data_IF_572580552341
#
_entry.id   IF_572580552341
#
_cell.length_a   1.000
_cell.length_b   1.000
_cell.length_c   1.000
_cell.angle_alpha   90.00
_cell.angle_beta   90.00
_cell.angle_gamma   90.00
#
_symmetry.space_group_name_H-M   'P 1'
#
loop_
_entity.id
_entity.type
_entity.pdbx_description
1 polymer ?
#
# COMPACT_ATOMS: atom_id res chain seq x y z
N UNK A 1 -2.73 13.36 -3.67
CA UNK A 1 -1.67 12.62 -4.16
C UNK A 1 -1.51 11.76 -2.79
N UNK A 2 -1.23 10.32 -2.95
CA UNK A 2 -0.78 9.30 -2.52
C UNK A 2 -0.05 8.52 -2.53
N UNK A 3 0.41 7.86 -1.85
CA UNK A 3 1.92 6.99 -2.08
C UNK A 3 1.07 5.70 -1.55
N UNK A 4 0.85 4.67 -2.42
CA UNK A 4 0.33 2.87 -2.50
C UNK A 4 1.62 2.31 -2.35
N UNK A 5 1.73 1.43 -1.41
CA UNK A 5 2.41 0.21 -1.13
C UNK A 5 1.46 -1.06 -1.16
N UNK A 6 1.84 -1.91 -2.33
CA UNK A 6 0.76 -2.85 -2.30
C UNK A 6 1.21 -4.06 -2.30
N UNK A 7 1.36 -4.70 -0.83
CA UNK A 7 1.65 -6.37 -0.31
C UNK A 7 0.61 -7.93 -1.65
N UNK A 8 1.12 -7.15 -2.52
CA UNK A 8 0.27 -8.31 -3.67
C UNK A 8 0.40 -9.45 -3.59
N UNK A 9 1.21 -10.30 -2.76
CA UNK A 9 1.15 -11.49 -2.29
C UNK A 9 -0.17 -11.61 -1.50
N UNK A 10 -0.57 -10.56 -0.61
CA UNK A 10 -1.67 -10.96 0.37
C UNK A 10 -2.56 -10.41 0.01
N UNK A 11 -3.12 -9.50 -0.60
CA UNK A 11 -4.52 -8.65 -1.22
C UNK A 11 -4.39 -9.22 -2.80
N UNK A 12 -3.43 -9.47 -3.75
CA UNK A 12 -3.83 -9.70 -5.14
C UNK A 12 -4.50 -8.96 -5.76
N UNK A 13 -5.59 -9.23 -6.66
CA UNK A 13 -5.96 -8.09 -7.26
C UNK A 13 -6.88 -7.34 -6.61
N UNK A 14 -7.84 -7.99 -5.80
CA UNK A 14 -8.50 -6.85 -4.93
C UNK A 14 -8.38 -5.95 -4.11
N UNK A 15 -6.83 -6.02 -3.87
CA UNK A 15 -6.20 -4.72 -3.34
C UNK A 15 -5.83 -4.00 -3.99
N UNK A 16 -5.58 -3.57 -5.51
CA UNK A 16 -5.66 -2.64 -7.08
C UNK A 16 -7.12 -2.04 -6.93
N UNK A 17 -8.36 -2.85 -6.43
CA UNK A 17 -9.45 -2.31 -7.34
C UNK A 17 -9.44 -0.88 -7.07
N UNK A 18 -9.89 -0.23 -8.17
CA UNK A 18 -10.17 1.44 -8.52
C UNK A 18 -8.80 1.85 -8.49
N UNK A 19 -7.48 1.09 -8.87
CA UNK A 19 -6.33 1.75 -9.37
C UNK A 19 -6.66 2.71 -10.73
N UNK A 20 -7.96 2.38 -11.57
CA UNK A 20 -7.66 3.22 -12.58
C UNK A 20 -8.34 4.44 -11.77
N UNK A 21 -8.79 4.92 -10.89
CA UNK A 21 -9.36 5.97 -10.29
C UNK A 21 -8.93 6.79 -9.80
N UNK A 22 -6.91 6.69 -9.70
CA UNK A 22 -5.93 7.49 -9.13
C UNK A 22 -5.49 8.80 -10.10
N UNK A 23 -5.10 9.80 -9.70
CA UNK A 23 -4.91 10.37 -10.13
C UNK A 23 -3.15 10.54 -10.86
N UNK A 24 -2.85 11.29 -11.92
CA UNK A 24 -1.07 11.52 -12.43
C UNK A 24 -0.33 12.08 -10.93
N UNK A 25 -0.83 12.79 -9.97
CA UNK A 25 0.16 12.62 -9.12
C UNK A 25 0.14 11.48 -7.91
N UNK A 26 -0.76 10.63 -8.09
CA UNK A 26 -0.40 9.57 -7.09
C UNK A 26 0.61 8.20 -7.82
N UNK A 27 1.51 7.59 -6.29
CA UNK A 27 2.25 7.10 -7.20
C UNK A 27 1.90 5.11 -6.42
N UNK A 28 2.36 4.43 -7.31
CA UNK A 28 1.74 2.94 -6.60
C UNK A 28 3.34 2.22 -6.84
N UNK A 29 3.22 1.35 -5.82
CA UNK A 29 4.41 0.13 -5.64
C UNK A 29 4.15 -1.40 -5.48
N UNK A 30 3.95 -2.02 -6.40
CA UNK A 30 3.54 -3.53 -6.00
C UNK A 30 4.29 -4.27 -5.91
N UNK A 31 4.92 -4.69 -4.43
CA UNK A 31 5.46 -5.58 -4.14
C UNK A 31 5.38 -7.14 -4.28
N UNK A 32 5.74 -7.56 -5.06
CA UNK A 32 5.44 -9.31 -5.24
C UNK A 32 5.95 -10.19 -5.46
N UNK A 33 6.16 -11.90 -5.31
CA UNK A 33 6.88 -12.71 -5.62
C UNK A 33 7.00 -13.72 -5.92
N UNK A 34 7.34 -15.12 -5.91
CA UNK A 34 7.13 -16.03 -6.74
C UNK A 34 5.85 -16.21 -6.75
N UNK A 35 5.12 -16.67 -5.57
CA UNK A 35 3.53 -17.24 -6.04
C UNK A 35 2.98 -16.34 -7.27
N UNK A 36 3.52 -14.95 -7.26
CA UNK A 36 2.64 -14.18 -8.18
C UNK A 36 3.18 -14.48 -10.02
N UNK A 37 2.49 -15.51 -10.83
CA UNK A 37 2.58 -15.60 -12.13
C UNK A 37 1.84 -14.92 -13.24
N UNK A 38 0.91 -14.52 -12.78
CA UNK A 38 0.29 -13.84 -13.62
C UNK A 38 -0.94 -12.81 -12.91
N UNK A 39 -1.34 -11.44 -13.76
CA UNK A 39 -3.18 -10.79 -13.23
C UNK A 39 -3.65 -10.83 -14.49
N UNK A 40 -5.02 -10.89 -13.70
CA UNK A 40 -6.36 -11.10 -14.67
C UNK A 40 -6.13 -10.08 -15.33
N UNK A 41 -6.79 -10.31 -16.68
CA UNK A 41 -6.70 -9.45 -17.80
C UNK A 41 -7.04 -8.17 -17.30
N UNK A 42 -8.24 -8.28 -17.05
CA UNK A 42 -8.87 -7.12 -16.41
C UNK A 42 -8.67 -5.94 -15.52
N UNK A 43 -7.53 -7.14 -14.93
CA UNK A 43 -6.71 -6.22 -13.89
C UNK A 43 -5.72 -5.44 -14.52
N UNK A 44 -5.23 -5.97 -15.45
CA UNK A 44 -4.03 -5.03 -16.43
C UNK A 44 -5.16 -3.91 -16.92
N UNK A 45 -6.24 -4.36 -17.46
CA UNK A 45 -6.95 -3.15 -18.26
C UNK A 45 -6.93 -2.23 -17.13
N UNK A 46 -7.16 -2.40 -15.93
CA UNK A 46 -7.39 -1.12 -15.18
C UNK A 46 -6.07 -0.67 -14.61
N UNK A 47 -5.09 -1.56 -14.56
CA UNK A 47 -3.42 -0.65 -14.70
C UNK A 47 -3.16 0.35 -15.90
N UNK A 48 -3.69 -0.09 -16.51
CA UNK A 48 -3.21 0.60 -18.05
C UNK A 48 -3.87 1.82 -17.86
N UNK A 49 -4.98 1.68 -17.64
CA UNK A 49 -6.18 3.14 -17.76
C UNK A 49 -5.73 4.14 -16.15
N UNK A 50 -4.83 3.76 -15.37
CA UNK A 50 -4.29 4.51 -14.69
C UNK A 50 -3.95 5.76 -14.91
N UNK A 51 -3.55 6.71 -14.07
CA UNK A 51 -2.75 7.86 -14.54
C UNK A 51 -1.84 8.08 -13.30
N UNK A 52 -1.69 6.91 -12.78
CA UNK A 52 -0.87 7.27 -11.42
C UNK A 52 0.74 6.77 -12.03
N UNK A 53 1.83 6.90 -11.29
CA UNK A 53 3.09 6.21 -11.85
C UNK A 53 2.87 4.98 -11.23
N UNK A 54 2.97 3.99 -11.82
CA UNK A 54 2.75 2.33 -11.14
C UNK A 54 4.50 2.01 -11.42
N UNK A 55 5.03 1.31 -10.57
CA UNK A 55 6.03 0.38 -10.20
C UNK A 55 6.10 -0.91 -9.88
N UNK A 56 6.96 -2.15 -10.43
CA UNK A 56 6.80 -2.80 -9.73
C UNK A 56 8.01 -3.49 -9.25
N UNK A 57 8.01 -4.31 -7.86
CA UNK A 57 9.39 -4.83 -7.44
C UNK A 57 9.30 -6.22 -6.98
N UNK A 58 9.64 -6.48 -7.81
CA UNK A 58 9.72 -8.16 -7.22
C UNK A 58 10.70 -8.97 -6.52
N UNK A 59 10.16 -9.35 -4.88
CA UNK A 59 10.77 -9.58 -4.18
C UNK A 59 10.99 -11.22 -4.09
N UNK A 60 12.37 -11.65 -4.12
CA UNK A 60 12.67 -13.14 -4.23
C UNK A 60 12.30 -13.60 -2.85
N UNK A 61 11.37 -14.45 -2.75
CA UNK A 61 11.33 -15.51 -1.70
C UNK A 61 12.17 -16.26 -1.17
N UNK A 62 12.71 -16.03 -0.23
CA UNK A 62 13.77 -17.06 0.25
C UNK A 62 13.54 -17.15 1.84
N UNK A 63 12.52 -16.46 2.55
CA UNK A 63 12.02 -16.63 3.91
C UNK A 63 10.76 -15.90 3.98
N UNK A 64 10.59 -16.12 5.30
CA UNK A 64 9.32 -15.69 6.26
C UNK A 64 9.55 -14.39 6.14
N UNK A 65 8.27 -13.31 5.78
CA UNK A 65 8.32 -12.12 5.73
C UNK A 65 9.43 -10.73 4.99
N UNK A 66 9.69 -11.85 3.90
CA UNK A 66 11.02 -11.06 3.11
C UNK A 66 10.11 -9.95 2.24
N UNK A 67 8.87 -10.35 1.77
CA UNK A 67 8.27 -8.80 1.63
C UNK A 67 8.14 -8.07 2.03
N UNK A 68 7.85 -8.02 3.27
CA UNK A 68 7.27 -7.09 4.60
C UNK A 68 8.46 -6.31 4.94
N UNK A 69 9.76 -6.65 4.79
CA UNK A 69 11.06 -5.99 5.15
C UNK A 69 11.63 -5.41 4.14
N UNK A 70 11.55 -5.84 2.56
CA UNK A 70 11.67 -4.62 1.36
C UNK A 70 10.83 -3.58 1.68
N UNK A 71 9.50 -4.12 1.65
CA UNK A 71 8.51 -2.81 1.54
C UNK A 71 8.54 -1.47 2.85
N UNK A 72 8.78 -2.21 3.69
CA UNK A 72 9.12 -1.00 4.66
C UNK A 72 10.72 -0.64 4.76
N UNK A 73 11.31 -1.02 4.02
CA UNK A 73 12.65 -0.63 3.86
C UNK A 73 12.91 0.67 2.33
N UNK A 74 11.77 0.13 1.85
CA UNK A 74 11.70 1.10 0.32
C UNK A 74 10.44 2.51 1.12
N UNK A 75 10.05 1.84 1.86
CA UNK A 75 8.91 3.24 2.33
C UNK A 75 9.72 4.06 3.14
N UNK A 76 10.79 3.59 3.81
CA UNK A 76 11.89 4.45 4.15
C UNK A 76 12.32 5.38 3.83
N UNK A 77 12.83 4.78 2.64
CA UNK A 77 13.90 5.24 1.54
C UNK A 77 12.71 6.25 0.68
N UNK A 78 11.60 6.45 0.22
CA UNK A 78 11.08 7.06 -0.14
C UNK A 78 10.53 8.45 0.87
N UNK A 79 10.53 8.27 1.90
CA UNK A 79 10.17 9.30 3.01
C UNK A 79 11.28 10.11 3.32
N UNK A 80 12.56 9.34 3.00
CA UNK A 80 13.99 9.98 3.37
C UNK A 80 14.21 10.92 2.54
N UNK A 81 14.30 10.51 1.22
CA UNK A 81 14.32 11.16 -0.02
C UNK A 81 13.49 12.66 -0.22
N UNK A 82 12.63 12.50 0.77
CA UNK A 82 11.75 13.81 0.41
C UNK A 82 9.85 13.91 -0.30
N UNK A 83 9.83 12.57 -0.84
CA UNK A 83 8.22 12.45 -1.13
C UNK A 83 7.35 12.45 -0.18
N UNK A 84 6.14 13.42 -0.65
CA UNK A 84 5.29 13.94 0.69
C UNK A 84 4.07 13.56 0.21
N UNK A 85 3.33 13.44 1.01
CA UNK A 85 1.79 12.90 0.75
C UNK A 85 1.33 11.58 1.76
N UNK A 86 0.43 11.63 1.93
CA UNK A 86 -0.31 10.62 2.75
C UNK A 86 0.16 8.90 2.35
N UNK A 87 0.65 8.10 3.13
CA UNK A 87 1.41 6.51 2.75
C UNK A 87 0.37 5.71 3.26
N UNK A 88 -0.28 4.78 1.88
CA UNK A 88 -1.09 3.61 2.39
C UNK A 88 -0.27 2.30 2.06
N UNK A 89 0.02 1.52 3.07
CA UNK A 89 0.46 0.26 2.91
C UNK A 89 -1.01 -0.95 2.58
N UNK A 90 -1.28 -1.21 1.88
CA UNK A 90 -1.96 -1.94 0.92
C UNK A 90 -1.99 -3.38 1.44
N UNK A 91 -2.78 -4.02 2.37
CA UNK A 91 -2.46 -5.40 2.87
C UNK A 91 -3.40 -5.49 3.91
N UNK A 92 -3.72 -6.87 4.23
CA UNK A 92 -4.41 -7.35 5.46
C UNK A 92 -3.75 -7.57 6.48
N UNK A 93 -2.31 -7.69 6.60
CA UNK A 93 -1.51 -8.16 7.61
C UNK A 93 -0.87 -7.27 8.45
N UNK A 94 -1.71 -7.55 9.71
CA UNK A 94 -1.80 -5.85 11.07
C UNK A 94 -0.41 -6.28 11.47
N UNK A 95 0.88 -7.01 11.03
CA UNK A 95 2.08 -6.60 11.14
C UNK A 95 2.62 -5.25 10.73
N UNK A 96 1.80 -4.69 9.74
CA UNK A 96 2.24 -3.77 8.82
C UNK A 96 1.88 -2.28 10.01
N UNK A 97 0.76 -2.77 11.23
CA UNK A 97 0.58 -1.39 11.45
C UNK A 97 1.85 -0.69 12.36
N UNK A 98 2.52 -2.03 12.77
CA UNK A 98 4.05 -0.95 13.77
C UNK A 98 4.40 -0.24 12.81
N UNK A 99 4.67 -0.58 11.34
CA UNK A 99 5.40 0.33 10.39
C UNK A 99 4.40 1.82 10.61
N UNK A 100 3.55 1.68 10.31
CA UNK A 100 2.49 3.13 10.08
C UNK A 100 2.40 3.84 11.62
N UNK A 101 2.56 3.01 12.99
CA UNK A 101 2.72 3.41 13.93
C UNK A 101 3.84 4.38 14.11
N UNK A 102 5.28 4.13 13.59
CA UNK A 102 6.49 4.24 13.58
C UNK A 102 6.40 5.22 12.69
N UNK A 103 5.91 5.60 11.89
CA UNK A 103 5.87 6.96 10.67
C UNK A 103 4.64 8.03 11.24
N UNK A 104 3.93 7.61 11.87
CA UNK A 104 3.09 8.76 12.47
C UNK A 104 3.29 9.65 13.80
N UNK A 105 4.30 8.88 14.76
CA UNK A 105 4.85 8.96 15.52
C UNK A 105 6.17 10.10 14.86
N UNK A 106 5.87 9.96 13.97
CA UNK A 106 7.17 11.14 13.40
C UNK A 106 6.32 12.09 12.23
N UNK A 107 4.74 11.93 12.33
CA UNK A 107 4.47 13.17 11.62
C UNK A 107 3.95 13.04 10.17
N UNK A 108 3.81 12.15 9.90
CA UNK A 108 3.84 11.08 8.53
C UNK A 108 2.46 10.82 8.64
N UNK A 109 1.30 11.19 7.51
CA UNK A 109 0.30 10.38 7.55
C UNK A 109 0.39 9.18 6.79
N UNK A 110 0.31 8.19 7.50
CA UNK A 110 0.27 6.50 7.31
C UNK A 110 -0.89 6.18 7.50
N UNK A 111 -1.38 4.73 6.54
CA UNK A 111 -2.61 4.18 7.01
C UNK A 111 -2.38 2.70 6.27
N UNK A 112 -2.84 1.52 6.91
CA UNK A 112 -3.12 0.43 6.42
C UNK A 112 -4.56 0.46 6.13
N UNK A 113 -4.48 -0.41 4.62
CA UNK A 113 -5.74 -0.88 4.29
C UNK A 113 -5.64 -1.78 3.99
N UNK A 114 -6.37 -2.40 3.02
CA UNK A 114 -6.81 -3.95 2.52
C UNK A 114 -7.10 -3.83 0.98
N UNK A 115 -7.19 -2.41 0.08
CA UNK A 115 -7.06 -2.11 -0.84
C UNK A 115 -7.38 -0.47 -1.55
N UNK A 116 -6.94 -0.77 -2.25
CA UNK A 116 -6.93 1.01 -2.43
C UNK A 116 -8.07 1.72 -3.10
N UNK A 117 -8.82 0.61 -3.31
CA UNK A 117 -10.25 1.06 -3.18
C UNK A 117 -10.71 1.66 -1.27
N UNK A 118 -10.26 1.37 -0.58
CA UNK A 118 -10.99 1.42 0.72
C UNK A 118 -10.78 2.99 1.03
N UNK A 119 -11.60 3.37 1.87
CA UNK A 119 -11.85 4.81 2.22
C UNK A 119 -10.36 4.82 3.25
N UNK A 120 -9.50 5.50 3.29
CA UNK A 120 -8.67 5.86 4.52
C UNK A 120 -9.43 6.82 5.00
N UNK A 121 -9.52 6.84 5.97
CA UNK A 121 -10.71 7.68 7.09
C UNK A 121 -9.98 7.15 8.59
N UNK A 122 -10.10 8.29 8.61
CA UNK A 122 -9.95 8.37 10.07
C UNK A 122 -11.16 8.37 10.37
N UNK A 123 -11.56 8.95 9.81
CA UNK A 123 -12.59 9.36 10.19
C UNK A 123 -13.04 8.16 10.43
N UNK A 124 -12.80 7.96 9.90
CA UNK A 124 -12.93 7.84 10.50
C UNK A 124 -12.71 7.01 11.54
N UNK A 125 -12.62 7.28 11.47
CA UNK A 125 -12.35 7.31 12.02
C UNK A 125 -11.76 6.57 12.38
N UNK A 126 -11.71 7.00 12.73
CA UNK A 126 -12.34 7.32 13.24
C UNK A 126 -12.24 6.66 14.36
N UNK A 127 -12.07 6.72 14.26
CA UNK A 127 -12.15 6.74 14.67
C UNK A 127 -12.57 6.69 15.25
N UNK A 128 -12.17 6.54 15.15
CA UNK A 128 -12.64 5.94 15.85
C UNK A 128 -12.71 6.20 16.51
N UNK A 129 -12.10 6.05 16.76
CA UNK A 129 -12.72 5.35 17.60
C UNK A 129 -12.67 5.42 17.78
N UNK A 130 -12.18 5.51 17.66
CA UNK A 130 -12.59 4.79 18.32
C UNK A 130 -12.38 4.61 18.13
N UNK A 131 -12.05 4.73 18.09
CA UNK A 131 -12.44 3.83 17.89
C UNK A 131 -11.85 3.69 17.94
N UNK A 132 -11.17 3.89 18.49
CA UNK A 132 -11.77 3.40 18.20
C UNK A 132 -11.43 2.59 17.79
N UNK A 133 -11.19 2.85 18.08
CA UNK A 133 -11.40 2.28 17.85
C UNK A 133 -11.49 1.56 17.81
N UNK A 134 -11.04 1.46 17.47
CA UNK A 134 -11.43 1.25 17.66
C UNK A 134 -10.88 0.88 17.86
N UNK A 135 -10.62 0.90 17.88
CA UNK A 135 -10.68 0.59 17.41
C UNK A 135 -11.54 0.89 17.82
#
# INVERSE_FOLDING_TARGET
>A
MGIYLVDYENVHNDGVTDIQKLSASDRVVIFYGDSIKSIPFETHVEMMASKAAIEYIETHKVAKNYLDFQLATYLGFLIGKGEKGPVYIISQDTGFDSIVDFWRGRNIEAFRQPSIASPSTPKDVSLKKGTSTKK
#
